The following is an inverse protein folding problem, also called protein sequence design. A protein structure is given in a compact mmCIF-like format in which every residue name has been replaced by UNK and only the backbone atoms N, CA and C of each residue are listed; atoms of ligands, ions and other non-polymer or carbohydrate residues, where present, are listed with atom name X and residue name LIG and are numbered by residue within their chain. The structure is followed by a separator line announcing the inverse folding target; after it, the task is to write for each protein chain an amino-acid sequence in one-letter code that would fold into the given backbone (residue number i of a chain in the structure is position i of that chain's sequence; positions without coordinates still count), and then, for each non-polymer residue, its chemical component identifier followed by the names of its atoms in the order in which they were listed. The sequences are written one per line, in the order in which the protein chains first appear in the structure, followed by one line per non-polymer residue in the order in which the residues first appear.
data_IF_736173361800
#
_entry.id   IF_736173361800
#
_cell.length_a   1.000
_cell.length_b   1.000
_cell.length_c   1.000
_cell.angle_alpha   90.00
_cell.angle_beta   90.00
_cell.angle_gamma   90.00
#
_symmetry.space_group_name_H-M   'P 1'
#
loop_
_entity.id
_entity.type
_entity.pdbx_description
1 polymer ?
#
# COMPACT_ATOMS: atom_id res chain seq x y z
N UNK A 1 11.21 55.01 5.34
CA UNK A 1 11.84 55.00 4.16
C UNK A 1 10.29 54.14 3.12
N UNK A 2 11.00 54.75 1.27
CA UNK A 2 10.01 54.51 0.57
C UNK A 2 10.03 53.30 0.09
N UNK A 3 9.21 52.06 0.10
CA UNK A 3 8.97 50.76 -0.02
C UNK A 3 7.84 51.47 -1.93
N UNK A 4 8.25 50.24 -2.41
CA UNK A 4 7.37 50.18 -3.62
C UNK A 4 5.68 49.45 -3.13
N UNK A 5 5.27 50.37 -3.84
CA UNK A 5 3.44 49.66 -3.33
C UNK A 5 3.48 48.26 -3.93
N UNK A 6 2.86 47.33 -2.94
CA UNK A 6 2.46 45.90 -3.29
C UNK A 6 1.90 45.81 -4.48
N UNK A 7 0.85 47.01 -4.78
CA UNK A 7 0.03 46.72 -6.13
C UNK A 7 1.08 46.28 -7.46
N UNK A 8 2.03 47.48 -7.42
CA UNK A 8 3.22 47.21 -8.23
C UNK A 8 4.00 45.78 -8.84
N UNK A 9 4.11 44.80 -7.66
CA UNK A 9 4.16 43.54 -8.31
C UNK A 9 3.30 42.86 -8.73
N UNK A 10 1.75 42.71 -8.20
CA UNK A 10 0.58 41.67 -8.66
C UNK A 10 0.53 42.52 -9.97
N UNK A 11 0.81 43.73 -10.10
CA UNK A 11 0.32 44.64 -11.27
C UNK A 11 1.18 43.94 -12.50
N UNK A 12 2.45 43.94 -12.56
CA UNK A 12 3.19 43.53 -13.10
C UNK A 12 3.35 41.97 -13.21
N UNK A 13 2.92 41.04 -12.57
CA UNK A 13 2.42 40.00 -12.90
C UNK A 13 1.01 39.51 -13.52
N UNK A 14 0.26 40.01 -13.73
CA UNK A 14 -0.85 40.37 -14.63
C UNK A 14 -0.37 40.61 -16.70
N UNK A 15 0.81 41.84 -16.56
CA UNK A 15 1.50 42.44 -17.83
C UNK A 15 2.22 41.44 -18.48
N UNK A 16 2.22 40.24 -18.08
CA UNK A 16 2.89 39.15 -18.94
C UNK A 16 2.51 37.87 -18.52
N UNK A 17 1.07 37.13 -19.00
CA UNK A 17 0.22 36.43 -18.23
C UNK A 17 1.16 35.24 -18.97
N UNK A 18 1.53 34.80 -19.87
CA UNK A 18 2.35 33.72 -20.57
C UNK A 18 3.47 33.51 -19.94
N UNK A 19 4.43 34.30 -19.49
CA UNK A 19 5.69 33.90 -18.60
C UNK A 19 5.19 33.71 -16.86
N UNK A 20 4.08 34.16 -16.32
CA UNK A 20 3.89 33.77 -15.20
C UNK A 20 3.37 32.88 -14.95
N UNK A 21 2.47 32.15 -16.18
CA UNK A 21 1.36 31.19 -16.27
C UNK A 21 2.73 29.85 -16.44
N UNK A 22 3.55 30.45 -17.49
CA UNK A 22 4.48 29.23 -17.30
C UNK A 22 5.48 29.27 -16.45
N UNK A 23 5.65 30.09 -15.09
CA UNK A 23 6.32 29.63 -14.38
C UNK A 23 5.47 28.84 -12.90
N UNK A 24 4.40 29.60 -13.08
CA UNK A 24 3.52 28.86 -12.44
C UNK A 24 3.37 27.28 -12.43
N UNK A 25 2.94 27.14 -13.80
CA UNK A 25 2.92 25.32 -14.60
C UNK A 25 4.43 24.90 -13.75
N UNK A 26 5.22 25.17 -13.87
CA UNK A 26 6.72 24.49 -14.10
C UNK A 26 6.73 24.20 -12.21
N UNK A 27 6.77 25.53 -11.29
CA UNK A 27 6.74 25.47 -10.15
C UNK A 27 5.81 24.23 -9.34
N UNK A 28 4.39 24.40 -9.87
CA UNK A 28 3.36 23.57 -9.36
C UNK A 28 3.29 21.85 -10.13
N UNK A 29 4.33 22.18 -10.62
CA UNK A 29 4.59 20.43 -11.40
C UNK A 29 5.71 20.03 -10.42
N UNK A 30 6.81 20.53 -10.61
CA UNK A 30 7.64 19.90 -9.34
C UNK A 30 7.38 19.74 -7.74
N UNK A 31 5.79 20.73 -7.09
CA UNK A 31 5.81 20.62 -5.94
C UNK A 31 4.77 19.23 -6.20
N UNK A 32 3.82 19.10 -7.02
CA UNK A 32 3.09 17.58 -7.10
C UNK A 32 4.08 16.67 -7.66
N UNK A 33 5.06 16.47 -8.18
CA UNK A 33 6.03 15.63 -7.61
C UNK A 33 6.12 15.11 -6.98
N UNK A 34 6.40 15.54 -5.79
CA UNK A 34 7.27 15.61 -4.58
C UNK A 34 6.41 15.13 -4.11
N UNK A 35 4.65 15.67 -3.87
CA UNK A 35 3.66 15.23 -3.33
C UNK A 35 3.79 14.07 -3.23
N UNK A 36 3.36 13.72 -4.81
CA UNK A 36 3.52 12.04 -5.46
C UNK A 36 4.10 11.17 -4.72
N UNK A 37 6.01 11.56 -4.70
CA UNK A 37 6.20 10.74 -4.26
C UNK A 37 5.96 10.25 -2.90
N UNK A 38 6.33 11.74 -2.11
CA UNK A 38 6.19 11.53 -1.04
C UNK A 38 4.95 10.47 -0.21
N UNK A 39 3.72 11.45 -0.92
CA UNK A 39 2.62 10.13 -0.49
C UNK A 39 2.76 8.86 -0.44
N UNK A 40 3.54 8.46 -1.85
CA UNK A 40 3.31 7.02 -2.02
C UNK A 40 4.57 6.07 -0.76
N UNK A 41 5.54 6.86 -0.54
CA UNK A 41 5.75 6.24 0.85
C UNK A 41 5.65 6.36 2.08
N UNK A 42 4.83 7.09 2.32
CA UNK A 42 4.07 7.22 3.73
C UNK A 42 2.78 6.47 3.24
N UNK A 43 2.29 6.32 2.34
CA UNK A 43 1.12 5.43 1.79
C UNK A 43 1.65 3.87 2.30
N UNK A 44 2.98 3.46 1.85
CA UNK A 44 3.33 2.34 2.06
C UNK A 44 3.74 1.99 3.28
N UNK A 45 4.42 2.86 4.13
CA UNK A 45 4.11 2.75 5.69
C UNK A 45 3.37 2.57 6.38
N UNK A 46 2.60 3.20 5.83
CA UNK A 46 1.15 3.04 6.61
C UNK A 46 0.16 1.99 6.65
N UNK A 47 0.35 1.53 5.39
CA UNK A 47 -0.31 0.59 4.85
C UNK A 47 0.32 -1.36 5.67
N UNK A 48 1.12 -0.76 5.84
CA UNK A 48 2.13 -1.70 6.04
C UNK A 48 2.17 -2.10 7.75
N UNK A 49 2.35 -0.89 8.13
CA UNK A 49 1.81 -0.75 9.77
C UNK A 49 0.29 -1.04 10.08
N UNK A 50 -1.04 -0.79 9.29
CA UNK A 50 -2.11 -1.04 9.31
C UNK A 50 -2.40 -2.48 9.63
N UNK A 51 -1.30 -3.43 8.64
CA UNK A 51 -1.78 -4.97 8.52
C UNK A 51 -1.01 -5.72 9.64
N UNK A 52 -0.20 -5.31 10.28
CA UNK A 52 0.32 -6.23 11.54
C UNK A 52 -1.04 -6.05 12.62
N UNK A 53 -1.35 -7.16 13.24
CA UNK A 53 -2.30 -7.49 14.70
C UNK A 53 -1.27 -8.06 15.59
N UNK A 54 -1.31 -7.11 16.62
CA UNK A 54 -0.75 -7.51 17.87
C UNK A 54 -0.76 -9.18 18.51
N UNK A 55 -2.08 -9.17 18.30
CA UNK A 55 -2.63 -10.33 19.09
C UNK A 55 -2.63 -11.68 17.82
N UNK A 56 -2.18 -11.37 16.56
CA UNK A 56 -2.43 -12.23 15.59
C UNK A 56 -0.91 -12.69 15.39
N UNK A 57 -0.42 -14.74 15.66
CA UNK A 57 0.58 -15.05 15.14
C UNK A 57 0.67 -15.84 14.06
N UNK A 58 1.66 -15.74 12.72
CA UNK A 58 1.50 -16.49 11.25
C UNK A 58 2.27 -17.61 11.82
N UNK A 59 1.77 -18.64 11.15
CA UNK A 59 2.28 -20.05 11.01
C UNK A 59 2.73 -20.18 9.89
N UNK A 60 3.68 -20.46 9.67
CA UNK A 60 4.31 -20.76 7.75
C UNK A 60 5.58 -21.84 8.11
N UNK A 61 5.89 -22.34 6.84
CA UNK A 61 7.05 -23.37 6.75
C UNK A 61 8.40 -22.61 6.97
N UNK A 62 9.22 -23.05 7.51
CA UNK A 62 10.78 -22.69 8.05
C UNK A 62 11.38 -22.88 6.92
N UNK A 63 11.34 -23.68 5.96
CA UNK A 63 11.74 -23.44 4.52
C UNK A 63 11.59 -21.72 3.43
N UNK A 64 10.58 -21.60 4.14
CA UNK A 64 9.91 -19.93 3.47
C UNK A 64 11.02 -18.87 3.81
N UNK A 65 11.36 -18.59 4.76
CA UNK A 65 12.21 -17.79 5.42
C UNK A 65 11.34 -16.94 5.87
N UNK A 66 10.85 -16.02 4.87
CA UNK A 66 10.09 -14.68 5.19
C UNK A 66 9.23 -14.34 4.51
N UNK A 67 9.14 -16.32 2.94
CA UNK A 67 8.23 -15.14 2.00
C UNK A 67 7.51 -16.58 1.88
N UNK A 68 5.83 -16.08 2.55
CA UNK A 68 4.53 -17.10 2.81
C UNK A 68 4.22 -17.13 1.35
N UNK A 69 4.73 -16.86 0.59
CA UNK A 69 4.42 -16.94 -1.05
C UNK A 69 5.14 -18.18 -1.73
N UNK A 70 5.66 -19.11 -1.34
CA UNK A 70 6.94 -19.62 -1.18
C UNK A 70 6.60 -21.29 -0.25
N UNK A 71 5.50 -20.47 0.61
CA UNK A 71 5.73 -21.30 2.29
C UNK A 71 4.42 -22.77 1.76
N UNK A 72 4.92 -23.96 1.82
CA UNK A 72 3.90 -25.32 1.76
C UNK A 72 4.08 -25.82 3.29
N UNK A 73 2.86 -25.67 3.71
CA UNK A 73 2.79 -26.50 5.25
C UNK A 73 1.38 -27.84 5.41
N UNK A 74 1.55 -28.90 5.91
CA UNK A 74 0.78 -29.84 5.83
C UNK A 74 -0.74 -29.22 6.37
N UNK A 75 -1.85 -29.11 5.80
CA UNK A 75 -3.44 -29.35 5.88
C UNK A 75 -3.54 -29.42 7.28
N UNK A 76 -3.04 -30.36 7.87
CA UNK A 76 -3.53 -30.68 8.95
C UNK A 76 -2.66 -29.94 10.13
N UNK A 77 -2.26 -28.90 10.27
CA UNK A 77 -1.11 -28.13 10.75
C UNK A 77 -2.57 -27.07 11.87
N UNK A 78 -3.49 -26.31 11.33
CA UNK A 78 -4.65 -25.89 11.77
C UNK A 78 -5.33 -26.78 12.95
N UNK A 79 -5.19 -27.94 13.08
CA UNK A 79 -5.80 -29.25 13.42
C UNK A 79 -5.35 -29.63 14.81
N UNK A 80 -3.94 -29.50 14.71
CA UNK A 80 -2.49 -29.90 15.30
C UNK A 80 -2.62 -28.63 16.40
N UNK A 81 -2.28 -27.32 15.60
CA UNK A 81 -2.10 -25.87 16.31
C UNK A 81 -3.43 -25.83 17.63
N UNK A 82 -4.57 -26.22 17.02
CA UNK A 82 -5.87 -26.23 17.98
C UNK A 82 -5.92 -26.88 19.00
N UNK A 83 -5.32 -28.16 19.03
CA UNK A 83 -5.69 -29.36 19.58
C UNK A 83 -4.36 -29.31 20.81
N UNK A 84 -3.49 -28.28 20.86
CA UNK A 84 -2.21 -28.65 21.49
C UNK A 84 -1.98 -27.21 22.05
N UNK A 85 -2.96 -26.55 21.61
CA UNK A 85 -2.65 -24.54 21.97
C UNK A 85 -4.22 -24.40 22.92
N UNK A 86 -4.01 -24.09 24.30
CA UNK A 86 -5.41 -23.88 25.13
C UNK A 86 -5.09 -21.81 24.68
N UNK A 87 -3.93 -21.24 24.31
CA UNK A 87 -4.17 -19.85 24.25
C UNK A 87 -5.00 -19.42 23.26
N UNK A 88 -5.92 -19.79 22.44
CA UNK A 88 -6.48 -19.37 21.13
C UNK A 88 -7.35 -18.86 21.41
N UNK A 89 -7.50 -17.82 20.87
CA UNK A 89 -8.99 -16.45 21.42
C UNK A 89 -10.55 -17.99 20.38
N UNK A 90 -11.23 -18.09 21.61
CA UNK A 90 -12.32 -18.47 21.46
C UNK A 90 -13.52 -17.82 21.05
N UNK A 91 -14.56 -17.61 20.25
CA UNK A 91 -16.22 -16.83 19.97
C UNK A 91 -16.89 -17.91 19.66
N UNK A 92 -17.92 -17.74 20.59
CA UNK A 92 -18.96 -18.83 19.89
C UNK A 92 -18.59 -20.32 19.65
N UNK A 93 -17.46 -20.55 20.46
CA UNK A 93 -17.31 -22.22 20.70
C UNK A 93 -15.85 -22.43 19.41
N UNK A 94 -16.51 -20.95 18.45
CA UNK A 94 -15.15 -21.41 17.42
C UNK A 94 -13.87 -20.80 17.60
N UNK A 95 -12.08 -21.58 17.60
CA UNK A 95 -11.34 -21.23 17.48
C UNK A 95 -10.64 -20.15 16.53
N UNK A 96 -9.97 -19.34 16.59
CA UNK A 96 -9.68 -18.07 15.70
C UNK A 96 -8.47 -18.37 15.17
N UNK A 97 -8.54 -19.65 14.43
CA UNK A 97 -7.70 -20.06 13.23
C UNK A 97 -7.62 -19.96 12.16
N UNK A 98 -7.14 -19.46 11.18
CA UNK A 98 -7.41 -19.10 9.54
C UNK A 98 -6.48 -19.91 8.71
N UNK A 99 -6.67 -21.29 8.33
CA UNK A 99 -5.46 -21.40 7.46
C UNK A 99 -6.13 -20.54 6.08
N UNK A 100 -4.76 -20.37 5.65
CA UNK A 100 -4.68 -19.65 4.06
C UNK A 100 -3.68 -20.00 3.11
N UNK A 101 -4.28 -19.97 1.68
CA UNK A 101 -3.18 -19.92 0.57
C UNK A 101 -3.08 -18.95 -0.39
N UNK A 102 -1.97 -18.33 -0.29
CA UNK A 102 -1.65 -16.59 -0.72
C UNK A 102 -0.68 -17.33 -1.72
N UNK A 103 -1.20 -16.63 -3.11
CA UNK A 103 -1.09 -16.68 -4.08
C UNK A 103 -0.48 -15.35 -5.37
N UNK A 104 0.70 -14.67 -5.79
CA UNK A 104 1.10 -14.00 -6.57
C UNK A 104 0.32 -14.62 -7.97
N UNK A 105 -0.72 -14.03 -8.64
CA UNK A 105 -0.60 -14.55 -10.09
C UNK A 105 -1.18 -13.44 -10.88
N UNK A 106 -1.38 -13.89 -12.26
CA UNK A 106 -1.70 -13.10 -13.30
C UNK A 106 -3.83 -12.90 -13.52
N UNK A 107 -3.85 -11.45 -13.16
CA UNK A 107 -5.76 -11.84 -13.49
C UNK A 107 -6.28 -10.56 -13.79
N UNK A 108 -6.88 -11.37 -15.34
CA UNK A 108 -7.61 -10.96 -16.09
C UNK A 108 -8.93 -10.16 -15.85
N UNK A 109 -9.40 -9.00 -15.90
CA UNK A 109 -10.49 -8.56 -15.20
C UNK A 109 -11.18 -8.67 -16.26
N UNK A 110 -12.70 -8.48 -16.40
CA UNK A 110 -13.26 -8.53 -17.57
C UNK A 110 -13.94 -7.26 -17.75
N UNK A 111 -13.68 -7.18 -19.45
CA UNK A 111 -13.87 -6.07 -20.21
C UNK A 111 -11.95 -5.04 -20.30
N UNK A 112 -10.99 -5.69 -20.02
CA UNK A 112 -9.79 -5.32 -20.01
C UNK A 112 -8.86 -6.41 -20.46
N UNK A 113 -7.96 -6.14 -21.69
CA UNK A 113 -7.55 -6.90 -22.51
C UNK A 113 -5.99 -7.30 -21.49
N UNK A 114 -6.22 -6.65 -20.46
CA UNK A 114 -4.75 -6.47 -19.43
C UNK A 114 -4.52 -7.41 -18.51
N UNK A 115 -3.58 -8.34 -18.48
CA UNK A 115 -3.37 -8.69 -17.25
C UNK A 115 -2.59 -8.33 -16.15
N UNK A 116 -3.38 -8.23 -14.79
CA UNK A 116 -2.37 -7.56 -14.02
C UNK A 116 -2.00 -8.17 -13.08
N UNK A 117 -1.14 -8.01 -12.03
CA UNK A 117 -0.33 -8.87 -11.50
C UNK A 117 -0.79 -8.43 -10.51
N UNK A 118 -1.98 -9.78 -9.24
CA UNK A 118 -3.00 -9.52 -8.40
C UNK A 118 -2.34 -10.70 -7.33
N UNK A 119 -2.75 -10.51 -6.20
CA UNK A 119 -2.63 -11.05 -4.84
C UNK A 119 -4.25 -11.66 -4.80
N UNK A 120 -3.83 -13.29 -4.69
CA UNK A 120 -5.39 -13.76 -4.66
C UNK A 120 -5.01 -14.85 -2.96
N UNK A 121 -5.65 -14.86 -2.17
CA UNK A 121 -6.01 -15.62 -1.13
C UNK A 121 -7.25 -16.36 -0.74
N UNK A 122 -6.43 -17.96 -0.62
CA UNK A 122 -7.85 -18.57 0.20
C UNK A 122 -8.08 -18.61 1.35
N UNK A 123 -9.49 -18.35 1.06
CA UNK A 123 -9.65 -18.28 2.94
C UNK A 123 -10.54 -19.13 3.53
N UNK A 124 -10.95 -19.40 4.66
CA UNK A 124 -12.53 -19.73 5.26
C UNK A 124 -13.07 -18.83 6.22
N UNK A 125 -14.53 -19.41 6.60
CA UNK A 125 -15.40 -17.90 7.13
C UNK A 125 -14.56 -18.11 8.50
N UNK A 126 -13.63 -18.47 8.95
CA UNK A 126 -12.68 -18.07 10.17
C UNK A 126 -11.53 -16.89 9.92
N UNK A 127 -11.12 -16.45 8.77
CA UNK A 127 -10.64 -15.36 8.51
C UNK A 127 -10.80 -14.17 9.12
N UNK A 128 -12.30 -13.49 8.68
CA UNK A 128 -12.83 -12.51 9.64
C UNK A 128 -12.50 -12.28 11.12
N UNK A 129 -12.43 -13.96 11.79
CA UNK A 129 -11.92 -13.81 13.20
C UNK A 129 -10.79 -13.52 13.83
N UNK A 130 -10.19 -13.73 12.89
CA UNK A 130 -8.56 -13.57 13.06
C UNK A 130 -8.17 -12.33 12.54
N UNK A 131 -8.69 -11.99 11.36
CA UNK A 131 -8.14 -10.52 10.69
C UNK A 131 -9.16 -9.65 10.97
N UNK A 132 -9.11 -9.08 12.28
CA UNK A 132 -10.55 -8.56 12.46
C UNK A 132 -10.58 -7.04 12.32
N UNK A 133 -9.82 -6.33 11.26
CA UNK A 133 -9.96 -4.68 10.93
C UNK A 133 -10.70 -5.21 9.20
N UNK A 134 -10.59 -6.45 8.92
CA UNK A 134 -11.55 -6.91 7.69
C UNK A 134 -12.96 -6.76 7.56
N UNK A 135 -13.67 -5.94 7.03
CA UNK A 135 -14.84 -5.63 6.79
C UNK A 135 -15.76 -5.69 5.60
N UNK A 136 -16.49 -6.75 5.25
CA UNK A 136 -17.39 -6.49 3.89
C UNK A 136 -18.18 -5.12 3.75
N UNK A 137 -18.17 -4.52 2.84
CA UNK A 137 -18.35 -3.09 2.61
C UNK A 137 -19.75 -3.26 1.59
N UNK A 138 -19.58 -4.02 0.92
CA UNK A 138 -20.66 -4.08 -0.23
C UNK A 138 -21.21 -5.83 -0.93
N UNK A 139 -21.76 -6.53 -0.42
CA UNK A 139 -22.05 -7.94 -1.38
C UNK A 139 -22.01 -8.63 -0.11
N UNK A 140 -21.68 -9.87 -0.30
CA UNK A 140 -21.42 -11.44 0.62
C UNK A 140 -20.38 -11.69 0.29
N UNK A 141 -19.95 -12.65 1.18
CA UNK A 141 -19.00 -13.64 1.52
C UNK A 141 -18.56 -14.91 0.34
N UNK A 142 -17.80 -15.23 0.02
CA UNK A 142 -17.60 -15.21 -1.32
C UNK A 142 -18.21 -17.13 -1.04
N UNK A 143 -18.79 -17.40 -1.90
CA UNK A 143 -19.49 -19.02 -2.28
C UNK A 143 -18.62 -19.74 -3.05
N UNK A 144 -19.01 -20.65 -3.52
CA UNK A 144 -17.90 -21.64 -4.77
C UNK A 144 -17.95 -20.61 -5.87
N UNK A 145 -16.87 -20.84 -6.40
CA UNK A 145 -16.80 -20.13 -7.64
C UNK A 145 -16.82 -18.61 -7.67
N UNK A 146 -16.58 -17.76 -6.31
CA UNK A 146 -16.86 -16.76 -6.10
C UNK A 146 -15.60 -16.11 -5.53
N UNK A 147 -15.22 -14.54 -5.26
CA UNK A 147 -14.14 -14.00 -4.85
C UNK A 147 -14.79 -12.92 -4.26
N UNK A 148 -14.46 -12.24 -3.59
CA UNK A 148 -14.42 -10.96 -2.53
C UNK A 148 -13.52 -10.14 -2.99
N UNK A 149 -13.00 -8.60 -3.57
CA UNK A 149 -12.24 -7.75 -3.82
C UNK A 149 -11.86 -7.00 -2.78
N UNK A 150 -10.67 -7.07 -2.70
CA UNK A 150 -10.10 -5.19 -1.37
C UNK A 150 -10.12 -4.34 -2.47
N UNK A 151 -10.78 -3.33 -1.26
CA UNK A 151 -10.91 -1.56 -2.15
C UNK A 151 -9.77 -1.23 -2.92
N UNK A 152 -8.39 -1.83 -2.65
CA UNK A 152 -7.32 -1.29 -3.29
C UNK A 152 -7.55 -2.61 -4.77
N UNK A 153 -7.97 -3.93 -4.64
CA UNK A 153 -7.53 -4.32 -5.55
C UNK A 153 -7.41 -4.28 -7.20
N UNK A 154 -8.20 -3.26 -7.39
CA UNK A 154 -8.32 -2.60 -8.74
C UNK A 154 -7.02 -1.59 -9.03
N UNK A 155 -6.18 -0.72 -7.99
CA UNK A 155 -5.36 -0.54 -8.20
C UNK A 155 -4.19 -1.18 -8.52
N UNK A 156 -3.55 -2.22 -8.22
CA UNK A 156 -2.56 -3.02 -7.80
C UNK A 156 -3.09 -4.15 -9.52
N UNK A 157 -4.22 -4.51 -10.23
CA UNK A 157 -4.53 -4.58 -11.13
C UNK A 157 -4.42 -4.04 -12.42
N UNK A 158 -4.48 -2.64 -12.19
CA UNK A 158 -4.39 -1.60 -13.17
C UNK A 158 -5.41 -1.40 -13.80
N UNK A 159 -6.54 -1.61 -12.87
CA UNK A 159 -7.89 -1.70 -13.68
C UNK A 159 -8.60 -0.58 -13.24
N UNK A 160 -10.03 0.22 -13.65
CA UNK A 160 -10.45 1.14 -12.73
C UNK A 160 -11.35 0.38 -12.06
N UNK A 161 -11.75 0.93 -11.11
CA UNK A 161 -12.44 0.46 -9.67
C UNK A 161 -13.67 0.10 -9.92
N UNK A 162 -14.31 0.56 -11.19
CA UNK A 162 -16.29 -0.16 -11.44
C UNK A 162 -15.68 -1.05 -11.89
N UNK A 163 -14.64 -2.01 -12.42
CA UNK A 163 -14.47 -3.08 -12.80
C UNK A 163 -14.29 -4.47 -12.71
N UNK A 164 -14.27 -4.06 -10.94
CA UNK A 164 -13.63 -5.05 -9.90
C UNK A 164 -15.45 -4.79 -8.92
N UNK A 165 -16.37 -4.00 -9.81
CA UNK A 165 -17.91 -4.44 -9.01
C UNK A 165 -18.22 -5.07 -8.60
N UNK A 166 -19.40 -5.68 -7.79
CA UNK A 166 -20.25 -6.80 -7.30
C UNK A 166 -21.01 -7.32 -8.55
N UNK A 167 -20.93 -8.69 -8.95
CA UNK A 167 -21.43 -8.75 -10.10
C UNK A 167 -20.52 -9.36 -11.25
N UNK A 168 -19.20 -8.56 -11.46
CA UNK A 168 -18.49 -8.49 -12.39
C UNK A 168 -17.40 -9.96 -12.71
N UNK A 169 -16.39 -9.99 -13.04
CA UNK A 169 -15.98 -11.52 -13.64
C UNK A 169 -14.55 -11.27 -13.56
N UNK A 170 -13.92 -11.90 -12.72
CA UNK A 170 -12.24 -12.31 -12.72
C UNK A 170 -11.77 -13.39 -13.51
N UNK A 171 -10.67 -13.40 -14.19
CA UNK A 171 -10.18 -14.80 -14.45
C UNK A 171 -8.44 -14.54 -13.97
N UNK A 172 -8.35 -16.09 -13.07
CA UNK A 172 -6.84 -16.15 -12.88
C UNK A 172 -6.96 -17.87 -12.86
N UNK A 173 -5.60 -18.16 -12.77
CA UNK A 173 -5.21 -19.92 -12.85
C UNK A 173 -6.21 -20.89 -13.99
N UNK A 174 -6.45 -19.99 -14.93
CA UNK A 174 -7.52 -20.80 -16.13
C UNK A 174 -9.39 -21.09 -15.87
N UNK A 175 -9.41 -20.42 -14.63
CA UNK A 175 -11.08 -20.16 -14.18
C UNK A 175 -11.51 -18.90 -13.63
N UNK A 176 -12.85 -18.41 -14.31
CA UNK A 176 -13.19 -18.07 -14.39
C UNK A 176 -14.44 -17.65 -12.89
N UNK A 177 -13.98 -15.97 -12.11
CA UNK A 177 -14.98 -15.80 -10.68
C UNK A 177 -15.41 -14.43 -10.99
N UNK A 178 -16.49 -15.06 -10.21
CA UNK A 178 -17.26 -13.95 -10.03
C UNK A 178 -17.10 -13.28 -8.56
N UNK A 179 -17.47 -11.49 -8.91
CA UNK A 179 -17.03 -10.71 -7.62
C UNK A 179 -18.72 -11.16 -6.52
N UNK A 180 -18.46 -11.45 -5.55
CA UNK A 180 -19.76 -11.68 -4.78
C UNK A 180 -19.43 -10.71 -3.87
N UNK A 181 -18.62 -9.77 -3.64
CA UNK A 181 -18.80 -8.20 -2.37
C UNK A 181 -17.02 -7.92 -2.62
N UNK A 182 -17.40 -7.07 -2.01
CA UNK A 182 -16.42 -5.91 -1.62
C UNK A 182 -15.51 -5.49 -0.24
N UNK A 183 -14.75 -5.44 0.14
CA UNK A 183 -14.13 -5.62 1.60
C UNK A 183 -13.18 -4.10 1.64
N UNK A 184 -13.11 -3.71 2.98
CA UNK A 184 -11.58 -2.93 3.62
C UNK A 184 -11.07 -3.49 4.79
N UNK A 185 -10.03 -3.12 4.64
CA UNK A 185 -9.30 -3.94 5.52
C UNK A 185 -8.13 -2.34 6.31
N UNK A 186 -9.14 -1.46 7.50
CA UNK A 186 -8.49 -0.14 7.62
C UNK A 186 -7.51 0.66 7.07
N UNK A 187 -7.14 0.42 5.50
CA UNK A 187 -5.98 0.60 4.29
C UNK A 187 -4.84 -0.34 4.84
N UNK A 188 -4.74 -1.68 5.16
CA UNK A 188 -3.81 -2.88 4.95
C UNK A 188 -3.68 -2.89 4.10
N UNK A 189 -2.72 -3.94 3.91
CA UNK A 189 -2.30 -4.35 2.47
C UNK A 189 -3.13 -5.81 2.14
N UNK A 190 -3.96 -6.29 2.72
CA UNK A 190 -5.01 -7.39 2.48
C UNK A 190 -5.80 -6.22 1.54
N UNK A 191 -6.39 -5.00 1.44
CA UNK A 191 -7.34 -4.15 0.76
C UNK A 191 -6.85 -4.65 -0.86
N UNK A 192 -5.42 -4.94 -0.61
CA UNK A 192 -4.86 -5.60 -2.30
C UNK A 192 -5.21 -6.46 -2.94
N UNK A 193 -6.22 -7.30 -2.34
CA UNK A 193 -6.10 -9.13 -2.47
C UNK A 193 -7.38 -8.87 -2.87
N UNK A 194 -7.35 -10.33 -3.68
CA UNK A 194 -8.95 -11.15 -3.93
C UNK A 194 -8.70 -12.13 -2.92
N UNK A 195 -10.07 -12.53 -2.25
CA UNK A 195 -10.25 -13.64 -1.20
C UNK A 195 -11.17 -14.64 -1.84
N UNK A 196 -11.04 -15.57 -1.91
CA UNK A 196 -11.94 -16.84 -2.47
C UNK A 196 -11.63 -18.00 -1.74
N UNK A 197 -12.98 -18.81 -1.68
CA UNK A 197 -12.86 -20.00 -0.63
C UNK A 197 -11.63 -20.96 -1.04
N UNK A 198 -11.29 -21.29 0.39
CA UNK A 198 -9.68 -22.38 0.53
C UNK A 198 -9.76 -23.31 -0.20
N UNK A 199 -11.21 -24.07 -0.24
CA UNK A 199 -11.33 -25.54 -0.62
C UNK A 199 -11.24 -25.07 -2.40
N UNK A 200 -11.92 -24.43 -3.01
CA UNK A 200 -11.79 -23.86 -4.29
C UNK A 200 -10.79 -23.63 -5.29
N UNK A 201 -9.79 -22.51 -4.11
CA UNK A 201 -8.47 -22.37 -4.47
C UNK A 201 -7.48 -23.41 -4.11
N UNK A 202 -7.64 -24.44 -3.45
CA UNK A 202 -6.82 -25.57 -3.48
C UNK A 202 -7.01 -26.61 -4.76
N UNK A 203 -8.71 -26.89 -4.77
CA UNK A 203 -8.88 -27.41 -5.95
C UNK A 203 -8.37 -26.62 -7.39
N UNK A 204 -8.33 -25.36 -7.72
CA UNK A 204 -7.82 -24.83 -8.73
C UNK A 204 -6.27 -24.70 -9.00
N UNK A 205 -5.57 -24.85 -7.97
CA UNK A 205 -4.15 -24.60 -8.05
C UNK A 205 -4.03 -25.97 -7.65
N UNK A 206 -4.98 -27.47 -8.01
CA UNK A 206 -4.73 -28.67 -7.21
C UNK A 206 -3.34 -29.31 -6.85
N UNK A 207 -4.02 -28.42 -4.97
CA UNK A 207 -2.36 -28.44 -3.73
C UNK A 207 -3.19 -28.91 -2.66
N UNK A 208 -2.68 -29.28 -1.96
CA UNK A 208 -3.68 -30.03 -0.34
C UNK A 208 -2.77 -29.35 0.56
N UNK A 209 -1.74 -28.59 0.33
CA UNK A 209 -1.13 -28.11 1.66
C UNK A 209 -1.80 -26.70 1.57
N UNK A 210 -0.91 -25.64 2.72
CA UNK A 210 -1.24 -24.56 3.13
C UNK A 210 0.28 -23.35 2.78
N UNK A 211 -0.46 -22.42 2.72
CA UNK A 211 0.93 -21.44 2.91
C UNK A 211 0.95 -20.80 4.15
N UNK A 212 0.13 -20.50 4.75
CA UNK A 212 0.32 -20.19 5.94
C UNK A 212 -1.10 -20.66 6.97
N UNK A 213 -0.92 -20.65 7.93
CA UNK A 213 -2.20 -20.22 9.31
C UNK A 213 -2.02 -18.73 9.97
N UNK A 214 -2.89 -18.16 9.98
CA UNK A 214 -2.93 -17.05 10.75
C UNK A 214 -3.65 -17.65 12.29
N UNK A 215 -3.11 -17.33 13.81
CA UNK A 215 -3.76 -18.01 14.66
C UNK A 215 -3.91 -16.67 15.75
N UNK A 216 -4.89 -16.52 16.15
CA UNK A 216 -5.39 -14.99 16.91
C UNK A 216 -5.22 -15.70 18.46
N UNK A 217 -4.23 -15.62 19.13
CA UNK A 217 -4.06 -15.58 20.87
C UNK A 217 -5.72 -14.76 21.46
N UNK A 218 -6.10 -15.53 22.35
CA UNK A 218 -6.72 -14.57 23.46
C UNK A 218 -6.23 -13.43 24.61
N UNK A 219 -6.73 -12.66 25.09
CA UNK A 219 -6.21 -11.60 25.90
C UNK A 219 -5.70 -12.40 26.79
N UNK A 220 -4.09 -12.78 27.43
CA UNK A 220 -3.11 -13.16 28.09
C UNK A 220 -2.68 -14.70 27.34
N UNK A 221 -3.40 -14.94 26.36
CA UNK A 221 -2.49 -15.76 25.52
C UNK A 221 -1.18 -15.36 25.15
N UNK A 222 -0.16 -16.56 25.48
CA UNK A 222 1.20 -16.19 25.08
C UNK A 222 1.59 -16.44 23.38
N UNK A 223 1.95 -15.63 23.03
CA UNK A 223 2.56 -16.43 21.01
C UNK A 223 3.53 -16.66 21.15
N UNK A 224 4.06 -16.77 22.52
CA UNK A 224 5.50 -17.43 23.02
C UNK A 224 5.19 -19.07 23.04
N UNK A 225 3.91 -19.16 23.46
CA UNK A 225 3.96 -20.83 23.25
C UNK A 225 3.42 -21.26 22.14
N UNK A 226 3.05 -20.82 21.13
CA UNK A 226 3.44 -21.00 19.80
C UNK A 226 4.39 -20.98 18.71
N UNK A 227 5.26 -20.30 19.47
CA UNK A 227 6.43 -20.36 18.92
C UNK A 227 7.45 -21.53 19.74
N UNK A 228 7.04 -21.69 20.81
CA UNK A 228 7.59 -23.25 21.49
C UNK A 228 7.03 -24.87 20.89
N UNK A 229 5.72 -24.58 20.93
CA UNK A 229 5.02 -25.81 19.90
C UNK A 229 5.68 -25.61 18.37
N UNK A 230 6.06 -24.88 17.68
CA UNK A 230 7.10 -24.75 16.69
C UNK A 230 8.44 -25.49 16.44
N UNK A 231 9.04 -24.97 17.88
CA UNK A 231 10.62 -25.42 18.25
C UNK A 231 10.54 -27.13 18.96
N UNK A 232 9.17 -27.17 19.73
CA UNK A 232 9.37 -28.62 19.77
C UNK A 232 9.10 -29.68 18.44
N UNK A 233 8.31 -29.34 17.67
CA UNK A 233 7.91 -29.86 16.53
C UNK A 233 8.70 -29.71 15.42
N UNK A 234 9.78 -30.07 15.41
CA UNK A 234 10.96 -30.06 14.52
C UNK A 234 10.45 -30.96 13.20
N UNK A 235 9.63 -31.95 13.05
CA UNK A 235 8.84 -33.29 12.29
C UNK A 235 8.73 -31.60 11.60
N UNK A 236 7.25 -30.81 11.90
CA UNK A 236 6.66 -30.14 10.97
C UNK A 236 7.48 -29.05 10.08
N UNK A 237 8.62 -28.90 10.59
CA UNK A 237 9.51 -27.55 9.95
C UNK A 237 8.39 -26.16 10.17
N UNK A 238 8.25 -26.12 10.98
CA UNK A 238 7.03 -24.79 11.12
C UNK A 238 7.87 -24.02 11.98
N UNK A 239 7.82 -22.62 11.36
CA UNK A 239 8.01 -21.57 12.13
C UNK A 239 6.69 -20.70 12.45
N UNK A 240 6.99 -19.96 13.73
CA UNK A 240 5.71 -18.82 14.52
C UNK A 240 6.27 -17.78 14.40
N UNK A 241 5.73 -16.33 13.33
CA UNK A 241 6.47 -14.95 13.95
C UNK A 241 4.97 -14.60 14.20
N UNK A 242 4.99 -13.23 15.28
CA UNK A 242 3.86 -12.80 15.19
C UNK A 242 3.56 -11.62 13.98
N UNK A 243 2.31 -11.54 13.84
CA UNK A 243 2.23 -10.80 12.78
C UNK A 243 2.35 -8.92 12.75
N UNK A 244 2.29 -8.53 13.45
CA UNK A 244 3.27 -7.22 13.70
C UNK A 244 4.29 -7.34 12.98
N UNK A 245 5.55 -8.10 13.93
CA UNK A 245 6.40 -8.58 13.42
C UNK A 245 6.90 -9.20 12.20
N UNK A 246 6.45 -9.65 11.67
CA UNK A 246 6.46 -10.16 9.99
C UNK A 246 6.24 -8.62 9.31
N UNK A 247 5.24 -8.12 9.69
CA UNK A 247 4.81 -7.11 8.68
C UNK A 247 6.02 -5.82 8.64
N UNK A 248 6.57 -5.25 10.20
CA UNK A 248 7.26 -4.77 10.32
C UNK A 248 8.79 -5.06 10.05
N UNK A 249 9.35 -6.06 9.39
CA UNK A 249 10.21 -6.92 9.37
C UNK A 249 10.04 -6.47 7.29
N UNK A 250 8.88 -6.52 6.58
CA UNK A 250 8.29 -6.56 5.65
C UNK A 250 8.88 -4.82 5.53
N UNK A 251 8.45 -4.33 5.84
CA UNK A 251 9.01 -2.94 6.01
C UNK A 251 10.76 -2.45 5.99
N UNK A 252 11.18 -3.19 6.81
CA UNK A 252 12.40 -3.22 6.43
C UNK A 252 12.69 -3.29 5.37
N UNK A 253 12.86 -4.76 4.90
CA UNK A 253 13.29 -4.84 3.31
C UNK A 253 13.06 -3.69 2.13
N UNK A 254 11.83 -3.26 2.04
CA UNK A 254 11.14 -1.92 1.58
C UNK A 254 11.90 -0.34 2.02
N UNK A 255 13.12 -0.52 3.16
CA UNK A 255 13.57 0.29 3.61
C UNK A 255 14.67 1.24 1.82
N UNK A 256 15.65 0.17 1.35
CA UNK A 256 16.01 0.69 0.05
C UNK A 256 15.04 1.53 -0.89
N UNK A 257 14.07 0.67 -1.32
CA UNK A 257 12.85 1.81 -1.84
C UNK A 257 12.43 3.08 -1.65
N UNK A 258 11.95 2.94 -0.44
CA UNK A 258 11.85 4.45 0.69
C UNK A 258 13.49 5.32 0.56
N UNK A 259 14.54 4.89 0.46
CA UNK A 259 15.94 5.66 0.46
C UNK A 259 15.77 6.45 -1.30
N UNK A 260 15.83 5.59 -1.85
CA UNK A 260 15.13 6.07 -3.53
C UNK A 260 14.61 6.58 -4.37
N UNK A 261 13.49 6.65 -3.04
CA UNK A 261 12.43 7.55 -2.86
C UNK A 261 12.89 8.91 -2.76
N UNK A 262 13.17 8.96 -1.48
CA UNK A 262 13.83 10.23 -0.60
C UNK A 262 14.72 10.98 -1.97
N UNK A 263 15.95 9.93 -2.38
CA UNK A 263 16.92 10.75 -3.27
C UNK A 263 16.45 11.38 -4.61
N UNK A 264 15.45 10.56 -5.25
CA UNK A 264 14.30 11.07 -6.29
C UNK A 264 13.56 12.10 -5.86
N UNK A 265 13.38 12.32 -4.62
CA UNK A 265 12.69 13.74 -3.84
C UNK A 265 13.56 14.86 -3.89
N UNK A 266 15.04 14.69 -3.56
CA UNK A 266 15.65 15.41 -3.39
C UNK A 266 16.27 16.12 -4.84
N UNK A 267 16.64 15.42 -5.96
CA UNK A 267 16.89 15.72 -7.14
C UNK A 267 16.03 16.55 -8.24
N UNK A 268 14.36 16.07 -7.77
CA UNK A 268 13.49 16.90 -7.76
C UNK A 268 13.50 18.45 -7.50
N UNK A 269 13.98 18.53 -6.20
CA UNK A 269 13.57 19.81 -5.31
C UNK A 269 14.80 20.47 -5.62
N UNK A 270 15.96 19.45 -6.23
CA UNK A 270 16.79 20.60 -6.51
C UNK A 270 16.63 21.36 -7.51
N UNK A 271 16.21 20.27 -9.17
CA UNK A 271 15.97 21.07 -10.24
C UNK A 271 14.95 22.02 -10.16
N UNK A 272 13.89 22.11 -9.19
CA UNK A 272 12.78 23.02 -9.17
C UNK A 272 13.54 24.15 -8.79
N UNK A 273 14.72 23.96 -7.92
CA UNK A 273 15.05 25.48 -7.54
C UNK A 273 15.76 26.08 -8.39
N UNK A 274 17.03 25.25 -9.03
CA UNK A 274 17.77 25.74 -10.04
C UNK A 274 16.77 26.35 -11.49
N UNK A 275 15.22 25.59 -11.48
CA UNK A 275 14.41 26.29 -12.63
C UNK A 275 14.01 27.32 -12.10
N UNK A 276 13.88 27.85 -10.90
CA UNK A 276 13.02 29.12 -10.08
C UNK A 276 14.34 30.24 -10.38
N UNK A 277 15.86 29.96 -10.26
CA UNK A 277 16.59 30.44 -9.90
C UNK A 277 16.84 30.82 -11.31
N UNK A 278 17.21 30.45 -12.47
CA UNK A 278 17.39 30.83 -13.86
C UNK A 278 15.98 31.61 -14.33
N UNK A 279 14.96 31.10 -13.59
CA UNK A 279 13.11 31.96 -13.88
C UNK A 279 13.89 33.85 -13.87
N UNK A 280 14.12 33.39 -12.08
CA UNK A 280 13.96 34.51 -11.71
C UNK A 280 15.11 35.56 -12.24
N UNK A 281 16.54 34.92 -12.65
CA UNK A 281 17.43 35.54 -13.34
C UNK A 281 16.94 36.34 -14.47
N UNK A 282 16.49 35.57 -15.61
CA UNK A 282 16.10 36.30 -16.68
C UNK A 282 14.61 37.03 -16.54
N UNK A 283 13.89 37.09 -15.53
CA UNK A 283 13.04 37.89 -14.80
C UNK A 283 13.89 39.54 -14.49
N UNK A 284 14.96 39.10 -13.43
CA UNK A 284 15.93 40.87 -13.70
C UNK A 284 16.69 40.99 -14.87
N UNK A 285 17.05 40.13 -15.57
CA UNK A 285 17.75 40.64 -16.57
C UNK A 285 16.90 41.01 -17.73
N UNK A 286 15.83 40.55 -17.91
CA UNK A 286 14.82 41.49 -18.68
C UNK A 286 14.45 42.92 -18.76
N UNK A 287 14.57 43.33 -17.63
CA UNK A 287 14.43 44.24 -16.97
C UNK A 287 15.77 45.38 -16.28
N UNK A 288 16.91 45.24 -16.48
CA UNK A 288 18.35 46.13 -15.95
C UNK A 288 17.73 47.31 -16.32
N UNK A 289 17.02 47.81 -16.93
CA UNK A 289 17.06 49.42 -17.92
C UNK A 289 15.64 49.56 -16.70
N UNK A 290 14.83 49.06 -16.40
CA UNK A 290 13.90 49.70 -15.88
C UNK A 290 14.22 50.06 -14.32
N UNK A 291 15.03 48.75 -13.98
CA UNK A 291 15.91 49.03 -12.45
C UNK A 291 16.55 49.98 -12.49
N UNK A 292 17.78 50.11 -13.54
CA UNK A 292 18.48 51.27 -13.51
C UNK A 292 17.91 52.94 -13.44
N UNK A 293 16.58 52.83 -13.83
CA UNK A 293 16.04 54.33 -13.83
C UNK A 293 15.33 54.61 -12.69
N UNK A 294 14.94 53.20 -11.79
CA UNK A 294 14.34 53.37 -10.74
C UNK A 294 15.51 53.83 -9.62
N UNK A 295 16.83 53.48 -10.01
CA UNK A 295 18.18 53.96 -9.16
C UNK A 295 18.19 55.05 -9.32
N UNK A 296 18.32 55.40 -10.53
CA UNK A 296 18.56 56.95 -11.04
C UNK A 296 17.21 58.20 -10.52
N UNK A 297 16.51 57.43 -10.31
CA UNK A 297 15.25 58.23 -9.24
C UNK A 297 15.95 58.37 -7.67
N UNK A 298 16.59 57.58 -7.03
CA UNK A 298 16.93 57.81 -5.65
C UNK A 298 16.53 56.68 -4.76
N UNK A 299 15.69 55.69 -5.80
CA UNK A 299 15.64 54.07 -4.89
C UNK A 299 16.44 52.96 -4.11
N UNK A 300 16.84 53.15 -3.50
CA UNK A 300 17.69 51.84 -2.56
C UNK A 300 17.69 50.80 -3.09
N UNK A 301 18.77 50.06 -3.39
CA UNK A 301 18.92 48.47 -3.50
C UNK A 301 18.32 47.48 -2.96
N UNK A 302 17.69 47.75 -1.68
CA UNK A 302 17.39 47.32 -0.54
C UNK A 302 15.80 47.17 -0.72
N UNK A 303 15.33 48.18 -1.13
CA UNK A 303 13.81 49.20 -1.23
C UNK A 303 13.46 48.29 -2.84
N UNK A 304 14.26 47.84 -3.86
CA UNK A 304 14.05 47.21 -4.81
C UNK A 304 13.91 45.58 -4.83
N UNK A 305 14.60 45.14 -4.07
CA UNK A 305 14.87 43.67 -4.23
C UNK A 305 13.63 43.23 -3.34
N UNK A 306 12.86 44.11 -2.45
CA UNK A 306 12.12 43.92 -1.54
C UNK A 306 10.65 44.22 -2.56
N UNK A 307 10.68 44.26 -3.65
CA UNK A 307 9.53 44.46 -4.44
C UNK A 307 9.57 43.97 -5.80
N UNK A 308 10.69 42.55 -5.92
CA UNK A 308 10.73 41.74 -6.59
C UNK A 308 10.22 40.56 -6.91
#
# INVERSE_FOLDING_TARGET
MKTLPWEYGVRNLFRRPTRTALTLVGLTTVILLIFVVVAFIRGLEASLAASGDEDVVLVYALSSGADIENSSIPARTPALLAASLDGIQRRFDVQHISPEVYLGTRITVAGTDKKGLGLVRGVTTAAPLVRSKMQIVEGEWPGPGEVLAGKLAHSKLGCREEALSVGSTVTFDGREWRISGRFTAAGSAFESELWCPLQDMQTALKRQDLSLVAVKMAPGGSLADVEMFCSERLDLELKAVPEAQYYASLQQHYKPVRLLGWVVVWLIAGAGVFAGLNTMYGAVVGRVRELSTLQAMGFRRRAITKSL
#
